data_IF_290586564275
#
_entry.id   IF_290586564275
#
_cell.length_a   1.000
_cell.length_b   1.000
_cell.length_c   1.000
_cell.angle_alpha   90.00
_cell.angle_beta   90.00
_cell.angle_gamma   90.00
#
_symmetry.space_group_name_H-M   'P 1'
#
loop_
_entity.id
_entity.type
_entity.pdbx_description
1 polymer ?
#
# COMPACT_ATOMS: atom_id res chain seq x y z
N UNK A 1 46.31 40.58 -42.64
CA UNK A 1 45.22 39.68 -43.02
C UNK A 1 44.99 38.45 -41.68
N UNK A 2 43.59 39.21 -40.99
CA UNK A 2 43.57 38.68 -39.93
C UNK A 2 43.14 37.11 -39.83
N UNK A 3 43.54 36.36 -38.70
CA UNK A 3 42.98 35.03 -38.64
C UNK A 3 42.94 34.92 -37.10
N UNK A 4 41.89 34.70 -36.73
CA UNK A 4 40.70 34.56 -35.61
C UNK A 4 41.22 33.63 -34.64
N UNK A 5 41.40 34.03 -33.28
CA UNK A 5 41.52 32.85 -32.24
C UNK A 5 40.50 32.15 -32.44
N UNK A 6 40.40 30.72 -32.04
CA UNK A 6 39.46 30.07 -31.85
C UNK A 6 39.74 29.66 -30.49
N UNK A 7 38.61 30.07 -29.32
CA UNK A 7 38.50 29.55 -28.39
C UNK A 7 37.65 28.62 -28.24
N UNK A 8 38.46 27.00 -27.78
CA UNK A 8 37.60 26.20 -27.25
C UNK A 8 37.20 26.13 -25.86
N UNK A 9 36.28 26.09 -25.66
CA UNK A 9 35.42 26.08 -24.36
C UNK A 9 35.11 24.51 -24.30
N UNK A 10 35.90 24.05 -23.10
CA UNK A 10 35.83 22.88 -22.82
C UNK A 10 34.26 22.90 -21.64
N UNK A 11 33.25 22.52 -22.40
CA UNK A 11 32.17 22.34 -21.10
C UNK A 11 32.38 20.99 -20.85
N UNK A 12 32.69 21.02 -18.93
CA UNK A 12 32.62 19.84 -18.71
C UNK A 12 31.19 19.21 -18.56
N UNK A 13 30.96 18.05 -19.07
CA UNK A 13 30.21 17.27 -18.64
C UNK A 13 30.54 16.01 -17.75
N UNK A 14 30.56 16.60 -16.66
CA UNK A 14 30.42 15.77 -15.50
C UNK A 14 29.28 14.73 -14.99
N UNK A 15 28.73 14.11 -15.88
CA UNK A 15 27.53 12.92 -15.63
C UNK A 15 27.62 12.21 -14.51
N UNK A 16 28.01 12.61 -13.04
CA UNK A 16 27.53 11.91 -11.78
C UNK A 16 26.74 11.32 -12.21
N UNK A 17 26.74 9.97 -12.01
CA UNK A 17 26.00 9.18 -12.61
C UNK A 17 25.42 8.62 -10.58
N UNK A 18 24.74 9.29 -10.34
CA UNK A 18 24.11 8.96 -9.18
C UNK A 18 22.83 8.03 -9.35
N UNK A 19 23.59 6.60 -9.61
CA UNK A 19 22.90 5.67 -9.53
C UNK A 19 22.59 5.59 -8.27
N UNK A 20 21.41 6.09 -7.41
CA UNK A 20 20.78 5.63 -6.96
C UNK A 20 20.10 4.32 -6.50
N UNK A 21 20.88 3.48 -6.04
CA UNK A 21 20.50 1.91 -6.08
C UNK A 21 19.56 2.44 -5.25
N UNK A 22 17.99 2.43 -4.98
CA UNK A 22 17.05 2.10 -4.38
C UNK A 22 17.01 0.31 -4.28
N UNK A 23 17.72 0.09 -2.77
CA UNK A 23 17.75 -0.39 -2.04
C UNK A 23 16.32 -1.45 -2.28
N UNK A 24 16.00 -2.06 -3.19
CA UNK A 24 14.72 -2.81 -3.49
C UNK A 24 14.46 -3.60 -2.76
N UNK A 25 13.50 -3.27 -2.05
CA UNK A 25 12.66 -3.58 -0.18
C UNK A 25 12.45 -5.28 -0.65
N UNK A 26 13.14 -5.76 0.12
CA UNK A 26 12.99 -6.99 -0.42
C UNK A 26 11.48 -7.56 0.38
N UNK A 27 10.51 -7.65 -0.61
CA UNK A 27 8.99 -8.35 0.00
C UNK A 27 8.87 -9.67 -0.02
N UNK A 28 9.09 -10.21 0.96
CA UNK A 28 8.81 -11.87 1.58
C UNK A 28 7.36 -12.07 1.90
N UNK A 29 6.62 -13.35 1.00
CA UNK A 29 5.41 -13.77 1.78
C UNK A 29 5.30 -14.65 2.44
N UNK A 30 4.80 -14.40 3.70
CA UNK A 30 4.61 -15.72 4.83
C UNK A 30 3.32 -16.12 4.51
N UNK A 31 3.19 -17.03 5.63
CA UNK A 31 1.75 -17.95 5.48
C UNK A 31 0.52 -16.93 5.98
N UNK A 32 0.75 -16.14 7.02
CA UNK A 32 -0.22 -14.90 7.59
C UNK A 32 -0.50 -13.52 7.21
N UNK A 33 1.08 -13.28 7.00
CA UNK A 33 1.39 -11.96 6.95
C UNK A 33 2.06 -11.70 5.37
N UNK A 34 2.73 -10.84 5.18
CA UNK A 34 3.81 -9.65 3.73
C UNK A 34 4.68 -9.11 4.58
N UNK A 35 6.06 -9.19 4.56
CA UNK A 35 7.02 -8.71 5.10
C UNK A 35 7.27 -7.59 3.45
N UNK A 36 7.19 -6.34 4.22
CA UNK A 36 7.55 -5.34 2.80
C UNK A 36 8.17 -4.09 3.72
N UNK A 37 9.31 -3.37 2.92
CA UNK A 37 9.88 -2.07 3.46
C UNK A 37 9.58 -2.30 5.36
N UNK A 38 10.05 -3.34 5.58
CA UNK A 38 10.51 -3.83 7.02
C UNK A 38 9.14 -3.41 8.27
N UNK A 39 7.65 -3.82 7.37
CA UNK A 39 6.53 -4.11 8.31
C UNK A 39 5.55 -4.85 7.35
N UNK A 40 4.76 -5.62 8.92
CA UNK A 40 4.01 -6.87 8.43
C UNK A 40 2.47 -6.47 8.47
N UNK A 41 2.37 -6.98 7.17
CA UNK A 41 1.01 -6.42 6.68
C UNK A 41 0.22 -8.04 6.84
N UNK A 42 -1.00 -7.87 7.01
CA UNK A 42 -2.07 -8.55 7.22
C UNK A 42 -2.72 -9.13 6.51
N UNK A 43 -2.68 -10.69 6.22
CA UNK A 43 -3.25 -11.80 5.07
C UNK A 43 -5.05 -11.74 4.72
N UNK A 44 -5.16 -12.09 6.67
CA UNK A 44 -6.70 -12.53 6.96
C UNK A 44 -7.58 -11.52 6.50
N UNK A 45 -8.57 -12.33 5.53
CA UNK A 45 -9.69 -11.65 5.34
C UNK A 45 -9.57 -10.61 4.15
N UNK A 46 -8.37 -9.77 3.86
CA UNK A 46 -8.10 -9.43 2.91
C UNK A 46 -8.87 -8.64 1.93
N UNK A 47 -8.76 -9.43 1.38
CA UNK A 47 -9.87 -9.88 0.12
C UNK A 47 -11.38 -8.95 0.02
N UNK A 48 -11.64 -8.83 1.79
CA UNK A 48 -13.41 -8.03 1.96
C UNK A 48 -12.72 -6.55 1.98
N UNK A 49 -11.33 -5.93 2.38
CA UNK A 49 -11.68 -4.81 3.09
C UNK A 49 -10.91 -4.37 2.04
N UNK A 50 -11.24 -2.31 2.00
CA UNK A 50 -10.80 -1.24 1.39
C UNK A 50 -9.99 -0.73 2.66
N UNK A 51 -9.30 0.34 1.52
CA UNK A 51 -8.54 1.72 2.27
C UNK A 51 -9.30 2.21 3.06
N UNK A 52 -9.55 2.81 4.13
CA UNK A 52 -9.90 3.81 5.14
C UNK A 52 -11.05 2.78 5.30
N UNK A 53 -11.00 1.63 5.65
CA UNK A 53 -12.27 0.88 6.16
C UNK A 53 -11.74 0.72 7.85
N UNK A 54 -12.69 0.41 9.03
CA UNK A 54 -12.36 0.28 10.29
C UNK A 54 -13.38 -0.76 10.96
N UNK A 55 -12.50 -1.82 11.61
CA UNK A 55 -13.07 -2.86 11.88
C UNK A 55 -12.49 -3.01 13.64
N UNK A 56 -12.60 -4.57 13.77
CA UNK A 56 -13.00 -5.05 15.04
C UNK A 56 -11.59 -5.91 15.05
N UNK A 57 -10.29 -5.86 15.38
CA UNK A 57 -9.46 -6.46 14.95
C UNK A 57 -9.25 -8.23 15.45
N UNK A 58 -9.24 -8.98 14.90
CA UNK A 58 -9.52 -10.52 16.08
C UNK A 58 -8.34 -10.96 15.92
N UNK A 59 -7.76 -12.13 16.83
CA UNK A 59 -6.49 -12.66 16.64
C UNK A 59 -7.15 -14.28 16.97
N UNK A 60 -7.77 -14.80 16.43
CA UNK A 60 -7.78 -16.35 16.86
C UNK A 60 -7.03 -17.64 16.97
N UNK A 61 -7.07 -18.25 17.70
CA UNK A 61 -5.99 -19.00 18.17
C UNK A 61 -5.32 -19.87 16.78
N UNK A 62 -6.31 -20.13 16.09
CA UNK A 62 -6.18 -21.01 14.98
C UNK A 62 -6.44 -21.09 13.52
N UNK A 63 -6.92 -19.35 13.25
CA UNK A 63 -6.89 -19.24 11.97
C UNK A 63 -5.54 -17.88 12.51
N UNK A 64 -5.20 -16.71 11.11
CA UNK A 64 -4.74 -15.60 10.62
C UNK A 64 -5.69 -14.59 11.42
N UNK A 65 -4.74 -13.89 11.95
CA UNK A 65 -5.21 -12.60 12.56
C UNK A 65 -5.71 -11.53 11.00
N UNK A 66 -7.24 -11.02 11.50
CA UNK A 66 -7.88 -10.94 10.37
C UNK A 66 -9.01 -9.28 11.15
N UNK A 67 -9.27 -8.20 10.07
CA UNK A 67 -10.22 -7.44 10.09
C UNK A 67 -11.98 -7.37 10.22
N UNK A 68 -12.03 -7.54 11.20
CA UNK A 68 -13.96 -7.47 10.85
C UNK A 68 -14.35 -6.12 10.78
N UNK A 69 -14.91 -5.72 9.53
CA UNK A 69 -15.28 -5.02 9.29
C UNK A 69 -16.45 -4.51 9.55
N UNK A 70 -16.51 -3.24 9.97
CA UNK A 70 -17.54 -2.47 10.87
C UNK A 70 -18.02 -1.41 9.86
N UNK A 71 -17.55 -0.90 9.45
CA UNK A 71 -17.61 0.24 8.24
C UNK A 71 -16.54 0.77 7.32
N UNK A 72 -16.32 2.07 6.79
CA UNK A 72 -16.03 2.76 6.25
C UNK A 72 -15.28 4.15 5.98
N UNK A 73 -14.38 5.10 6.03
CA UNK A 73 -14.16 6.41 5.91
C UNK A 73 -14.11 7.41 4.89
N UNK A 74 -15.13 5.96 3.52
CA UNK A 74 -15.20 7.18 2.62
C UNK A 74 -15.23 8.26 2.29
N UNK A 75 -14.82 9.30 1.32
CA UNK A 75 -14.88 10.27 1.34
C UNK A 75 -13.77 11.65 2.14
N UNK A 76 -12.89 10.64 3.24
CA UNK A 76 -12.31 11.29 3.91
C UNK A 76 -10.86 11.14 3.71
N UNK A 77 -10.63 10.34 2.98
CA UNK A 77 -9.27 10.17 2.12
C UNK A 77 -9.54 10.27 0.74
N UNK A 78 -8.84 11.39 0.33
CA UNK A 78 -8.82 12.34 -0.65
C UNK A 78 -7.21 12.40 -1.37
N UNK A 79 -6.39 11.26 -0.98
CA UNK A 79 -5.16 11.51 -1.67
C UNK A 79 -4.64 10.32 -0.89
N UNK A 80 -3.62 9.82 -1.62
CA UNK A 80 -3.00 8.08 -1.31
C UNK A 80 -1.36 7.84 -1.93
N UNK A 81 -1.07 7.66 -1.53
CA UNK A 81 0.56 7.04 -1.87
C UNK A 81 0.46 6.07 -2.63
N UNK A 82 0.87 5.09 -4.16
CA UNK A 82 0.99 4.52 -4.99
C UNK A 82 2.33 4.31 -4.85
N UNK A 83 2.95 2.65 -4.54
CA UNK A 83 4.26 2.12 -4.56
C UNK A 83 4.14 0.78 -5.65
N UNK A 84 5.25 0.45 -6.90
CA UNK A 84 5.02 -0.67 -7.30
C UNK A 84 6.08 -1.66 -6.87
N UNK A 85 6.21 -2.61 -5.72
CA UNK A 85 7.31 -3.54 -5.36
C UNK A 85 7.12 -4.44 -6.21
N UNK A 86 8.25 -5.48 -6.04
CA UNK A 86 8.28 -6.92 -6.48
C UNK A 86 8.74 -7.79 -5.27
N UNK A 87 8.29 -8.75 -5.47
CA UNK A 87 8.75 -9.77 -4.69
C UNK A 87 9.54 -10.77 -5.12
N UNK A 88 10.38 -10.96 -4.34
CA UNK A 88 12.03 -11.81 -4.71
C UNK A 88 11.92 -13.13 -3.99
N UNK A 89 12.62 -13.99 -5.11
CA UNK A 89 12.11 -15.45 -4.87
C UNK A 89 13.50 -15.25 -4.02
N UNK A 90 13.39 -16.22 -2.64
CA UNK A 90 14.01 -16.16 -1.29
C UNK A 90 14.44 -17.65 -1.33
N UNK A 91 15.67 -17.95 -1.66
CA UNK A 91 16.30 -19.34 -2.08
C UNK A 91 16.02 -21.15 -1.42
N UNK A 92 15.42 -20.48 -0.23
CA UNK A 92 15.10 -21.78 0.96
C UNK A 92 13.61 -22.01 1.44
N UNK A 93 12.64 -20.77 1.31
CA UNK A 93 11.54 -20.44 1.49
C UNK A 93 10.44 -20.26 0.79
N UNK A 94 10.63 -20.13 -0.27
CA UNK A 94 9.35 -19.92 -1.38
C UNK A 94 8.86 -21.16 -1.42
N UNK A 95 9.65 -22.35 -1.56
CA UNK A 95 8.94 -23.49 -2.07
C UNK A 95 7.83 -24.35 -0.89
N UNK A 96 8.42 -24.24 0.23
CA UNK A 96 7.57 -24.36 1.38
C UNK A 96 6.70 -23.79 1.78
N UNK A 97 6.26 -22.60 1.62
CA UNK A 97 4.91 -21.75 1.98
C UNK A 97 4.10 -21.69 1.23
N UNK A 98 4.63 -22.07 -0.18
CA UNK A 98 3.53 -21.72 -1.01
C UNK A 98 2.58 -22.88 -1.75
N UNK A 99 2.59 -24.37 -1.57
CA UNK A 99 2.34 -25.33 -1.58
C UNK A 99 1.05 -25.10 -1.01
N UNK A 100 1.15 -24.72 0.33
CA UNK A 100 -0.67 -24.74 1.14
C UNK A 100 -1.24 -23.58 0.66
N UNK A 101 -1.18 -22.83 -0.21
CA UNK A 101 -2.02 -21.23 0.07
C UNK A 101 -3.03 -21.61 -1.15
N UNK A 102 -4.03 -21.91 -0.93
CA UNK A 102 -5.04 -20.96 -1.82
C UNK A 102 -4.99 -19.40 -1.78
N UNK A 103 -5.10 -18.97 -3.11
CA UNK A 103 -5.40 -17.71 -2.90
C UNK A 103 -7.22 -17.36 -3.44
N UNK A 104 -7.37 -16.93 -2.69
CA UNK A 104 -8.86 -16.55 -3.11
C UNK A 104 -9.01 -15.17 -4.00
N UNK A 105 -8.00 -14.77 -4.23
CA UNK A 105 -7.74 -13.63 -5.04
C UNK A 105 -9.20 -13.99 -6.36
N UNK A 106 -9.79 -13.23 -6.66
CA UNK A 106 -10.77 -13.06 -7.86
C UNK A 106 -11.14 -14.41 -8.56
N UNK A 107 -11.44 -15.61 -7.53
CA UNK A 107 -11.53 -16.94 -8.41
C UNK A 107 -11.28 -17.30 -9.49
N UNK A 108 -9.93 -16.92 -9.93
CA UNK A 108 -9.08 -17.09 -10.38
C UNK A 108 -8.86 -18.96 -10.51
N UNK A 109 -8.95 -19.38 -9.48
CA UNK A 109 -8.85 -20.69 -9.93
C UNK A 109 -7.00 -21.11 -9.75
N UNK A 110 -6.15 -20.18 -9.20
CA UNK A 110 -4.72 -20.63 -9.34
C UNK A 110 -4.29 -20.96 -8.15
N UNK A 111 -3.83 -22.26 -8.57
CA UNK A 111 -2.58 -23.11 -7.19
C UNK A 111 -1.71 -21.63 -6.67
N UNK A 112 -1.26 -21.74 -5.46
CA UNK A 112 -0.31 -21.40 -4.77
C UNK A 112 0.65 -21.28 -5.79
N UNK A 113 1.42 -22.30 -6.30
CA UNK A 113 2.47 -22.57 -7.08
C UNK A 113 2.68 -21.70 -8.40
N UNK A 114 1.16 -21.78 -9.18
CA UNK A 114 1.17 -21.32 -10.64
C UNK A 114 1.00 -19.67 -9.85
N UNK A 115 0.54 -19.23 -9.14
CA UNK A 115 0.31 -17.36 -8.88
C UNK A 115 2.19 -17.36 -8.75
N UNK A 116 2.60 -17.53 -8.04
CA UNK A 116 4.09 -17.23 -7.86
C UNK A 116 5.05 -17.48 -8.88
N UNK A 117 4.46 -18.37 -9.53
CA UNK A 117 5.31 -18.06 -10.97
C UNK A 117 4.83 -16.74 -11.93
N UNK A 118 3.62 -16.78 -12.20
CA UNK A 118 2.91 -15.17 -12.59
C UNK A 118 3.55 -14.34 -12.02
N UNK A 119 3.78 -14.32 -10.95
CA UNK A 119 4.33 -13.20 -10.10
C UNK A 119 5.71 -12.65 -10.68
N UNK A 120 6.58 -14.25 -10.54
CA UNK A 120 7.30 -14.15 -11.03
C UNK A 120 8.18 -13.73 -12.45
N UNK A 121 7.05 -14.28 -13.33
CA UNK A 121 7.26 -13.57 -14.78
C UNK A 121 6.62 -12.29 -15.48
N UNK A 122 6.27 -12.06 -14.00
CA UNK A 122 5.66 -10.39 -14.51
C UNK A 122 4.51 -10.36 -15.11
N UNK A 123 3.81 -11.10 -14.89
CA UNK A 123 2.13 -11.76 -14.88
C UNK A 123 1.34 -10.98 -13.84
N UNK A 124 1.64 -10.80 -12.91
CA UNK A 124 1.20 -10.25 -11.88
C UNK A 124 2.31 -9.04 -11.16
N UNK A 125 1.89 -7.96 -10.70
CA UNK A 125 2.71 -7.15 -9.86
C UNK A 125 2.02 -6.53 -8.71
N UNK A 126 2.35 -6.03 -7.51
CA UNK A 126 1.93 -5.51 -6.35
C UNK A 126 1.98 -4.30 -6.08
N UNK A 127 1.12 -3.33 -5.45
CA UNK A 127 0.89 -2.27 -5.68
C UNK A 127 0.72 -1.98 -4.06
N UNK A 128 1.35 -1.49 -3.76
CA UNK A 128 1.42 -1.12 -2.32
C UNK A 128 0.79 0.48 -2.46
N UNK A 129 -0.72 0.61 -1.19
CA UNK A 129 -1.55 2.05 -1.69
C UNK A 129 -1.40 2.11 -0.25
N UNK A 130 -1.54 3.84 0.30
CA UNK A 130 -1.21 4.19 1.27
C UNK A 130 -1.80 5.43 1.92
N UNK A 131 -2.30 5.82 2.71
CA UNK A 131 -2.72 7.20 2.71
C UNK A 131 -1.62 7.97 3.04
N UNK A 132 -1.70 9.22 1.37
CA UNK A 132 -0.20 9.96 1.66
C UNK A 132 -0.24 11.19 2.69
N UNK A 133 -0.87 11.81 3.67
CA UNK A 133 -1.25 12.42 4.68
C UNK A 133 -1.59 12.11 5.78
N UNK A 134 -0.92 11.26 6.61
CA UNK A 134 -1.67 10.91 8.19
C UNK A 134 -2.35 11.92 9.29
N UNK A 135 -1.39 12.98 9.05
CA UNK A 135 -1.94 13.72 10.39
C UNK A 135 -2.87 14.85 9.39
N UNK A 136 -3.00 15.22 8.05
CA UNK A 136 -3.86 15.69 7.56
C UNK A 136 -5.19 14.86 7.56
N UNK A 137 -5.36 13.23 7.62
CA UNK A 137 -6.49 12.83 7.41
C UNK A 137 -7.06 12.75 8.82
N UNK A 138 -5.85 12.72 10.05
CA UNK A 138 -6.53 12.39 11.57
C UNK A 138 -6.70 13.83 11.63
N UNK A 139 -6.55 14.87 11.22
CA UNK A 139 -7.14 16.46 11.47
C UNK A 139 -8.85 16.18 10.56
N UNK A 140 -8.85 15.65 9.62
CA UNK A 140 -9.85 15.61 8.84
C UNK A 140 -10.89 14.54 9.71
N UNK A 141 -10.68 14.01 9.89
CA UNK A 141 -11.14 12.79 11.13
C UNK A 141 -11.65 13.49 12.28
N UNK A 142 -10.93 14.27 13.07
CA UNK A 142 -11.20 15.12 14.38
C UNK A 142 -12.50 16.47 13.89
N UNK A 143 -12.67 16.78 12.57
CA UNK A 143 -13.42 17.81 12.16
C UNK A 143 -14.73 16.92 11.77
N UNK A 144 -15.21 15.43 12.19
CA UNK A 144 -16.35 15.03 11.60
C UNK A 144 -16.57 14.15 12.68
N UNK A 145 -17.81 15.20 13.63
CA UNK A 145 -18.22 13.91 15.22
C UNK A 145 -19.17 12.48 14.88
N UNK A 146 -19.71 13.07 13.41
CA UNK A 146 -20.23 11.32 13.15
C UNK A 146 -19.23 10.75 13.13
N UNK A 147 -18.11 10.46 12.66
CA UNK A 147 -17.05 9.43 12.37
C UNK A 147 -16.19 9.08 13.57
N UNK A 148 -16.40 10.26 14.23
CA UNK A 148 -15.54 9.64 15.68
C UNK A 148 -16.85 8.95 16.03
N UNK A 149 -17.89 9.50 16.40
CA UNK A 149 -19.16 8.74 17.11
C UNK A 149 -19.00 7.19 16.92
N UNK A 150 -18.75 6.74 15.40
CA UNK A 150 -18.36 5.22 14.93
C UNK A 150 -17.17 4.90 15.86
N UNK A 151 -15.98 5.51 15.51
CA UNK A 151 -14.85 5.07 15.98
C UNK A 151 -14.72 4.78 17.45
N UNK A 152 -15.55 5.52 18.02
CA UNK A 152 -15.45 5.55 19.83
C UNK A 152 -16.02 4.47 20.46
N UNK A 153 -16.94 3.83 19.55
CA UNK A 153 -17.65 2.68 20.37
C UNK A 153 -17.04 1.39 20.96
N UNK A 154 -15.71 1.49 20.34
CA UNK A 154 -14.68 0.33 21.08
C UNK A 154 -13.30 0.53 20.33
N UNK A 155 -12.44 0.88 22.01
CA UNK A 155 -10.88 0.59 21.93
C UNK A 155 -10.03 0.10 21.07
N UNK A 156 -10.78 -1.31 20.53
CA UNK A 156 -10.16 -2.18 19.81
C UNK A 156 -9.97 -1.85 18.29
N UNK A 157 -10.44 -0.87 18.00
CA UNK A 157 -10.98 -0.51 16.55
C UNK A 157 -9.94 -0.34 16.08
N UNK A 158 -9.85 -0.55 14.51
CA UNK A 158 -8.71 -0.42 13.91
C UNK A 158 -9.47 0.38 12.28
N UNK A 159 -7.96 1.00 12.02
CA UNK A 159 -8.03 1.90 10.88
C UNK A 159 -7.31 1.70 9.61
N UNK A 160 -7.67 0.50 8.67
CA UNK A 160 -7.24 -0.23 8.00
C UNK A 160 -6.36 1.79 6.31
N UNK A 161 -5.17 1.86 7.14
CA UNK A 161 -4.55 2.92 6.55
C UNK A 161 -3.72 2.44 4.97
N UNK A 162 -3.40 1.38 5.06
CA UNK A 162 -2.38 1.00 3.76
C UNK A 162 -2.82 0.06 3.28
N UNK A 163 -3.00 -0.90 2.11
CA UNK A 163 -3.72 -1.65 1.44
C UNK A 163 -2.20 -2.17 -0.16
N UNK A 164 -2.08 -3.38 -0.26
CA UNK A 164 -1.44 -4.06 -0.97
C UNK A 164 -2.53 -4.96 -1.81
N UNK A 165 -2.83 -4.13 -3.21
CA UNK A 165 -3.32 -4.71 -4.23
C UNK A 165 -2.41 -5.68 -5.09
N UNK A 166 -2.51 -7.08 -5.76
CA UNK A 166 -1.99 -8.09 -7.23
C UNK A 166 -3.50 -7.47 -8.01
N UNK A 167 -2.51 -7.30 -9.38
CA UNK A 167 -3.14 -6.80 -10.28
C UNK A 167 -2.53 -7.18 -11.40
N UNK A 168 -3.20 -7.52 -12.77
CA UNK A 168 -1.93 -7.95 -13.69
C UNK A 168 -0.88 -6.84 -14.49
N UNK A 169 0.20 -7.24 -14.64
CA UNK A 169 1.22 -6.50 -15.35
C UNK A 169 0.88 -5.90 -16.62
N UNK A 170 0.08 -6.29 -17.24
CA UNK A 170 -0.55 -5.61 -18.10
C UNK A 170 -1.69 -4.92 -17.94
N UNK A 171 -2.29 -4.92 -16.86
CA UNK A 171 -3.73 -3.38 -16.32
C UNK A 171 -2.47 -2.96 -15.95
N UNK A 172 -1.22 -2.98 -14.86
CA UNK A 172 -0.52 -1.92 -14.52
C UNK A 172 0.20 -0.88 -15.37
N UNK A 173 0.50 -1.65 -16.77
CA UNK A 173 0.65 -1.17 -17.44
C UNK A 173 0.20 -0.06 -18.35
N UNK A 174 -1.10 -0.86 -18.25
CA UNK A 174 -1.98 0.30 -18.92
C UNK A 174 -2.50 1.20 -18.09
N UNK A 175 -2.12 1.48 -17.11
CA UNK A 175 -2.63 2.65 -15.96
C UNK A 175 -1.30 3.59 -15.94
N UNK A 176 0.23 3.15 -16.74
CA UNK A 176 1.42 3.55 -16.58
C UNK A 176 2.21 3.32 -15.18
N UNK A 177 1.76 2.83 -14.36
CA UNK A 177 2.04 2.18 -13.17
C UNK A 177 3.88 1.09 -14.03
N UNK A 178 4.95 1.73 -13.84
CA UNK A 178 5.99 0.84 -14.39
C UNK A 178 7.39 0.86 -13.02
N UNK A 179 7.73 0.16 -14.15
CA UNK A 179 8.83 -0.54 -12.42
C UNK A 179 9.90 0.46 -11.90
N UNK A 180 9.61 1.91 -12.44
CA UNK A 180 10.21 3.44 -12.03
C UNK A 180 9.30 4.20 -12.45
N UNK A 181 8.59 4.79 -11.69
CA UNK A 181 7.84 6.41 -11.74
C UNK A 181 6.98 6.49 -12.34
N UNK A 182 6.35 7.05 -12.08
CA UNK A 182 5.10 7.84 -12.57
C UNK A 182 3.45 7.91 -12.74
N UNK A 183 2.82 7.57 -11.76
CA UNK A 183 1.48 7.47 -11.20
C UNK A 183 0.28 8.67 -11.38
N UNK A 184 -0.31 9.24 -11.95
CA UNK A 184 -1.12 9.96 -11.88
C UNK A 184 -2.53 9.69 -12.16
N UNK A 185 -3.34 9.49 -11.25
CA UNK A 185 -4.65 8.77 -11.46
C UNK A 185 -5.78 9.37 -10.35
N UNK A 186 -6.69 9.05 -10.37
CA UNK A 186 -8.10 8.45 -8.91
C UNK A 186 -8.36 7.06 -8.96
N UNK A 187 -8.23 6.76 -7.53
CA UNK A 187 -8.47 5.60 -6.93
C UNK A 187 -10.24 5.63 -6.10
N UNK A 188 -11.05 5.43 -6.54
CA UNK A 188 -12.40 5.18 -5.63
C UNK A 188 -12.65 6.85 -6.24
N UNK A 189 -12.35 8.10 -6.55
CA UNK A 189 -12.32 9.32 -6.29
C UNK A 189 -11.30 9.89 -5.36
N UNK A 190 -10.18 9.38 -5.45
CA UNK A 190 -8.99 9.58 -4.58
C UNK A 190 -7.89 9.76 -5.63
N UNK A 191 -7.10 11.39 -5.24
CA UNK A 191 -5.78 11.43 -6.08
C UNK A 191 -4.67 10.49 -5.37
N UNK A 192 -4.28 9.53 -6.43
CA UNK A 192 -3.54 9.28 -7.00
C UNK A 192 -1.68 9.95 -6.87
N UNK A 193 -0.60 9.57 -5.71
CA UNK A 193 0.62 10.53 -5.79
C UNK A 193 1.01 9.27 -5.82
N UNK A 194 2.34 9.35 -6.51
CA UNK A 194 3.78 8.49 -6.91
C UNK A 194 4.72 9.13 -5.93
N UNK A 195 5.87 8.44 -4.97
CA UNK A 195 6.76 8.87 -3.97
C UNK A 195 7.96 9.35 -5.48
N UNK A 196 7.60 9.45 -6.48
CA UNK A 196 8.71 10.30 -7.36
C UNK A 196 8.08 11.27 -8.31
N UNK A 197 9.40 11.84 -8.23
CA UNK A 197 8.96 13.43 -8.00
C UNK A 197 8.93 14.11 -9.55
N UNK A 198 8.40 12.92 -10.70
CA UNK A 198 8.09 13.80 -11.99
C UNK A 198 6.41 13.66 -12.34
N UNK A 199 6.22 14.74 -12.43
CA UNK A 199 4.95 15.40 -12.93
C UNK A 199 4.72 14.79 -14.44
N UNK A 200 3.41 14.10 -14.13
CA UNK A 200 2.82 13.76 -15.59
C UNK A 200 1.10 13.86 -15.52
N UNK A 201 0.88 14.39 -16.55
CA UNK A 201 -0.39 15.16 -16.79
C UNK A 201 -2.05 14.07 -16.90
N UNK A 202 -1.91 12.94 -17.00
CA UNK A 202 -3.24 12.18 -17.95
C UNK A 202 -3.51 11.37 -16.50
N UNK A 203 -4.46 12.04 -15.97
CA UNK A 203 -4.81 11.04 -14.37
C UNK A 203 -6.13 10.03 -15.42
N UNK A 204 -5.88 8.76 -15.56
CA UNK A 204 -6.69 7.61 -15.59
C UNK A 204 -7.32 7.11 -14.25
N UNK A 205 -8.97 6.99 -13.99
CA UNK A 205 -9.85 6.13 -13.21
C UNK A 205 -9.28 4.67 -13.04
N UNK A 206 -8.69 4.32 -12.08
CA UNK A 206 -8.75 2.99 -11.55
C UNK A 206 -9.64 2.27 -10.24
N UNK A 207 -10.60 1.26 -10.48
CA UNK A 207 -11.10 0.67 -9.53
C UNK A 207 -10.86 -0.28 -9.30
N UNK A 208 -9.89 -0.98 -8.42
CA UNK A 208 -9.71 -2.38 -8.40
C UNK A 208 -11.11 -3.09 -7.31
N UNK A 209 -11.32 -4.16 -8.44
CA UNK A 209 -12.40 -4.99 -8.01
C UNK A 209 -12.27 -5.27 -6.58
N UNK A 210 -13.25 -5.28 -5.85
CA UNK A 210 -13.39 -6.65 -4.31
C UNK A 210 -12.77 -7.62 -4.90
N UNK A 211 -11.38 -8.07 -4.09
CA UNK A 211 -11.22 -9.33 -4.25
C UNK A 211 -9.86 -9.34 -4.60
N UNK A 212 -9.17 -8.14 -5.04
CA UNK A 212 -8.20 -7.87 -5.52
C UNK A 212 -7.12 -7.46 -4.20
N UNK A 213 -6.98 -7.19 -2.86
CA UNK A 213 -6.74 -6.66 -2.08
C UNK A 213 -6.04 -8.25 -1.31
N UNK A 214 -4.71 -8.41 -1.34
CA UNK A 214 -3.88 -9.13 -0.67
C UNK A 214 -3.47 -9.31 0.55
N UNK A 215 -3.17 -7.93 0.78
CA UNK A 215 -2.37 -7.96 2.04
C UNK A 215 -2.91 -6.48 2.86
N UNK A 216 -3.01 -6.10 4.26
CA UNK A 216 -3.26 -4.43 4.70
C UNK A 216 -2.57 -4.31 6.07
N UNK A 217 -2.58 -3.31 6.30
CA UNK A 217 -1.90 -2.34 7.44
C UNK A 217 -3.01 -1.99 8.66
N UNK A 218 -2.77 -1.88 9.61
CA UNK A 218 -3.84 -1.05 10.28
C UNK A 218 -3.07 -0.28 11.22
N UNK A 219 -3.93 0.83 11.80
CA UNK A 219 -3.55 1.79 12.59
C UNK A 219 -4.51 1.62 14.01
N UNK A 220 -3.56 1.66 15.14
CA UNK A 220 -4.42 1.84 16.53
C UNK A 220 -4.96 3.54 16.41
N UNK A 221 -6.16 3.47 17.06
CA UNK A 221 -6.53 4.68 17.49
C UNK A 221 -5.69 5.14 18.66
N UNK A 222 -4.92 6.38 18.71
CA UNK A 222 -4.53 7.04 20.64
C UNK A 222 -5.27 8.16 20.50
N UNK A 223 -6.43 7.73 21.24
CA UNK A 223 -7.52 8.83 21.79
C UNK A 223 -6.49 10.02 22.42
N UNK A 224 -6.88 11.34 22.43
CA UNK A 224 -6.21 12.38 23.29
C UNK A 224 -6.19 12.21 25.17
N UNK A 225 -5.13 11.81 26.04
CA UNK A 225 -5.42 11.32 27.05
C UNK A 225 -5.66 12.74 28.20
N UNK A 226 -6.24 14.19 27.87
CA UNK A 226 -6.96 14.93 28.50
C UNK A 226 -8.66 14.74 28.19
N UNK A 227 -8.84 13.92 27.00
CA UNK A 227 -10.24 13.55 26.56
C UNK A 227 -10.58 11.85 26.10
N UNK A 228 -9.81 11.11 27.13
CA UNK A 228 -9.94 9.66 26.76
C UNK A 228 -11.49 9.10 26.73
N UNK A 229 -11.36 9.45 28.43
CA UNK A 229 -12.78 9.26 28.60
C UNK A 229 -14.33 9.24 27.91
N UNK A 230 -14.44 10.33 26.81
CA UNK A 230 -15.07 10.93 26.14
C UNK A 230 -14.92 10.53 24.90
N UNK A 231 -13.29 10.20 24.33
CA UNK A 231 -13.21 9.83 23.00
C UNK A 231 -13.48 10.55 22.49
N UNK A 232 -13.47 12.31 22.12
CA UNK A 232 -13.75 13.31 21.03
C UNK A 232 -12.96 13.53 20.29
N UNK A 233 -11.68 13.10 20.26
CA UNK A 233 -10.33 13.56 19.48
C UNK A 233 -9.19 12.46 19.50
N UNK A 234 -8.50 12.04 18.58
CA UNK A 234 -7.28 11.22 17.81
C UNK A 234 -6.50 12.02 17.90
N UNK A 235 -5.57 11.72 19.06
CA UNK A 235 -4.07 12.83 18.92
C UNK A 235 -3.52 12.02 17.88
N UNK A 236 -3.33 10.42 17.97
CA UNK A 236 -2.23 10.04 17.15
C UNK A 236 -2.50 8.06 16.52
N UNK A 237 -2.04 8.52 15.56
CA UNK A 237 -2.88 6.71 14.60
C UNK A 237 -1.39 5.81 14.41
N UNK A 238 -1.24 5.35 15.36
CA UNK A 238 -0.07 3.64 15.54
C UNK A 238 0.08 2.67 14.74
N UNK A 239 0.98 2.80 14.31
CA UNK A 239 1.10 1.54 13.29
C UNK A 239 0.83 0.22 14.29
N UNK A 240 0.12 -0.32 13.78
CA UNK A 240 -0.34 -1.96 14.56
C UNK A 240 -0.15 -2.92 13.53
N UNK A 241 1.11 -3.58 13.04
CA UNK A 241 1.87 -4.17 12.72
C UNK A 241 1.11 -5.83 12.91
N UNK A 242 1.02 -6.36 11.78
CA UNK A 242 1.22 -8.40 12.01
C UNK A 242 2.15 -8.60 13.29
N UNK A 243 1.71 -8.69 14.28
CA UNK A 243 2.34 -9.24 15.23
C UNK A 243 3.49 -10.38 14.93
N UNK A 244 4.32 -10.95 16.07
CA UNK A 244 5.24 -12.11 16.27
C UNK A 244 4.22 -13.44 15.34
#
# INVERSE_FOLDING_TARGET
MYVRYLNIAVLGLLSLGLSTSIASADAVIKKNYLNYNGYRYYKGSAQQLELGDWCDKKTPITAANYCDQKGTLKGLINQVTVSRFEVKQSDSTAVNILGNFSIPLLGWGLKGDDFVKKVFDGEYVFLHMSIDNENKFKNDLNKKPGKINDLKQKDSYRIVDSVIIVMKGSEARSLGITHEGNFKGTWNGMKLTVDSDVQSETARQFEPEKGTVYAYSLKKIKWDAKREKKRTEIEDLKNDPHGP
#
